data_IF_213400394505
#
_entry.id   IF_213400394505
#
_cell.length_a   1.000
_cell.length_b   1.000
_cell.length_c   1.000
_cell.angle_alpha   90.00
_cell.angle_beta   90.00
_cell.angle_gamma   90.00
#
_symmetry.space_group_name_H-M   'P 1'
#
loop_
_entity.id
_entity.type
_entity.pdbx_description
1 polymer ?
#
# COMPACT_ATOMS: atom_id res chain seq x y z
N UNK A 1 -5.32 11.50 -19.43
CA UNK A 1 -5.88 11.40 -20.64
C UNK A 1 -6.84 12.15 -19.95
N UNK A 2 -7.91 11.07 -19.55
CA UNK A 2 -8.95 11.62 -19.40
C UNK A 2 -9.87 12.75 -18.35
N UNK A 3 -8.83 13.16 -17.35
CA UNK A 3 -9.28 14.36 -16.55
C UNK A 3 -8.78 15.84 -17.57
N UNK A 4 -7.73 15.86 -18.68
CA UNK A 4 -8.04 17.08 -19.57
C UNK A 4 -9.10 16.89 -20.57
N UNK A 5 -9.85 16.30 -20.61
CA UNK A 5 -10.95 16.11 -21.72
C UNK A 5 -12.19 16.51 -20.67
N UNK A 6 -12.39 16.32 -19.72
CA UNK A 6 -13.52 16.82 -18.74
C UNK A 6 -13.48 18.29 -17.94
N UNK A 7 -12.36 18.65 -18.10
CA UNK A 7 -12.15 19.92 -18.02
C UNK A 7 -12.34 20.57 -19.35
N UNK A 8 -11.61 20.40 -20.15
CA UNK A 8 -12.05 21.09 -20.96
C UNK A 8 -13.66 21.10 -22.04
N UNK A 9 -14.05 19.81 -21.73
CA UNK A 9 -15.61 20.56 -22.14
C UNK A 9 -16.60 20.75 -20.79
N UNK A 10 -15.96 20.73 -20.05
CA UNK A 10 -16.90 22.03 -18.74
C UNK A 10 -16.66 23.36 -19.36
N UNK A 11 -15.18 23.57 -19.93
CA UNK A 11 -14.84 25.32 -20.29
C UNK A 11 -15.58 25.12 -21.28
N UNK A 12 -15.77 24.64 -22.23
CA UNK A 12 -16.26 24.93 -23.33
C UNK A 12 -17.67 24.94 -23.00
N UNK A 13 -18.43 24.43 -22.48
CA UNK A 13 -20.04 24.38 -21.93
C UNK A 13 -20.11 25.61 -20.99
N UNK A 14 -19.12 25.84 -20.25
CA UNK A 14 -19.37 27.21 -19.16
C UNK A 14 -19.17 28.30 -20.07
N UNK A 15 -17.79 28.72 -21.73
CA UNK A 15 -18.28 29.43 -22.27
C UNK A 15 -19.09 29.63 -23.12
N UNK A 16 -20.10 28.91 -23.54
CA UNK A 16 -21.10 29.08 -23.90
C UNK A 16 -22.82 29.66 -23.52
N UNK A 17 -22.42 30.03 -22.32
CA UNK A 17 -23.66 30.74 -20.73
C UNK A 17 -23.79 31.58 -21.26
N UNK A 18 -22.16 32.66 -21.71
CA UNK A 18 -23.12 34.08 -21.91
C UNK A 18 -24.20 33.89 -23.37
N UNK A 19 -23.54 33.15 -24.37
CA UNK A 19 -24.42 33.33 -25.72
C UNK A 19 -25.92 32.35 -25.71
N UNK A 20 -25.51 31.81 -24.84
CA UNK A 20 -26.83 31.12 -24.58
C UNK A 20 -28.02 31.93 -23.87
N UNK A 21 -27.72 32.39 -22.92
CA UNK A 21 -28.06 33.65 -22.23
C UNK A 21 -28.53 34.52 -23.15
N UNK A 22 -27.59 35.32 -24.07
CA UNK A 22 -28.24 36.53 -24.26
C UNK A 22 -29.04 36.10 -25.77
N UNK A 23 -28.94 34.78 -26.37
CA UNK A 23 -29.97 34.65 -27.54
C UNK A 23 -31.48 34.22 -26.55
N UNK A 24 -31.97 33.45 -25.63
CA UNK A 24 -32.92 33.79 -24.91
C UNK A 24 -33.45 34.44 -24.36
N UNK A 25 -32.81 35.45 -23.94
CA UNK A 25 -33.14 37.12 -23.60
C UNK A 25 -33.52 37.64 -24.86
N UNK A 26 -32.57 37.87 -25.75
CA UNK A 26 -33.07 38.54 -27.03
C UNK A 26 -34.60 37.48 -27.69
N UNK A 27 -34.60 36.06 -27.27
CA UNK A 27 -35.68 35.57 -27.76
C UNK A 27 -36.98 36.29 -27.72
N UNK A 28 -36.80 36.59 -25.81
CA UNK A 28 -38.35 36.61 -25.07
C UNK A 28 -38.21 38.28 -25.18
N UNK A 29 -37.80 39.11 -25.25
CA UNK A 29 -37.64 40.42 -26.14
C UNK A 29 -38.52 40.86 -27.05
N UNK A 30 -37.85 39.64 -28.25
CA UNK A 30 -38.86 40.15 -29.46
C UNK A 30 -39.91 39.39 -29.51
N UNK A 31 -40.15 38.45 -28.69
CA UNK A 31 -41.57 37.59 -28.80
C UNK A 31 -42.68 38.83 -28.10
N UNK A 32 -41.74 39.19 -26.87
CA UNK A 32 -42.59 40.39 -26.06
C UNK A 32 -43.13 41.90 -26.87
N UNK A 33 -42.28 42.09 -28.09
CA UNK A 33 -42.15 43.50 -28.47
C UNK A 33 -42.82 43.13 -30.11
N UNK A 34 -43.04 42.00 -30.58
CA UNK A 34 -44.01 41.91 -31.91
C UNK A 34 -44.69 40.43 -31.58
N UNK A 35 -45.15 40.43 -30.36
CA UNK A 35 -46.45 39.50 -29.84
C UNK A 35 -47.79 39.97 -30.52
N UNK A 36 -48.26 41.11 -31.16
CA UNK A 36 -49.21 41.55 -31.76
C UNK A 36 -49.06 41.07 -33.31
N UNK A 37 -47.98 41.03 -33.58
CA UNK A 37 -47.31 40.53 -35.31
C UNK A 37 -47.41 39.06 -35.69
N UNK A 38 -47.53 38.40 -33.90
CA UNK A 38 -47.03 37.32 -34.51
C UNK A 38 -48.38 36.24 -34.21
N UNK A 39 -48.13 35.06 -35.67
CA UNK A 39 -49.35 33.93 -35.00
C UNK A 39 -49.33 33.52 -33.14
N UNK A 40 -50.28 32.68 -32.98
CA UNK A 40 -50.67 32.39 -31.24
C UNK A 40 -49.55 31.30 -32.04
N UNK A 41 -49.29 30.22 -33.18
CA UNK A 41 -48.32 29.07 -33.13
C UNK A 41 -47.28 29.40 -33.31
N UNK A 42 -46.55 30.45 -33.81
CA UNK A 42 -45.20 31.01 -33.95
C UNK A 42 -44.59 31.26 -32.51
N UNK A 43 -45.56 32.05 -31.41
CA UNK A 43 -45.25 32.76 -30.38
C UNK A 43 -44.95 31.33 -29.65
N UNK A 44 -46.13 29.84 -29.50
CA UNK A 44 -45.82 28.87 -28.86
C UNK A 44 -44.22 28.63 -29.24
N UNK A 45 -44.23 28.33 -30.12
CA UNK A 45 -43.36 27.18 -31.52
C UNK A 45 -41.91 27.93 -30.55
N UNK A 46 -41.57 29.23 -30.22
CA UNK A 46 -40.61 30.48 -30.52
C UNK A 46 -40.22 30.51 -28.59
N UNK A 47 -41.27 30.67 -27.92
CA UNK A 47 -41.50 30.56 -26.40
C UNK A 47 -40.99 28.96 -26.13
N UNK A 48 -41.78 27.83 -26.25
CA UNK A 48 -41.23 26.54 -26.49
C UNK A 48 -39.70 26.68 -26.42
N UNK A 49 -39.22 26.76 -27.73
CA UNK A 49 -37.81 26.49 -28.13
C UNK A 49 -36.66 27.36 -26.80
N UNK A 50 -37.32 28.57 -26.66
CA UNK A 50 -36.39 29.04 -25.34
C UNK A 50 -36.24 28.55 -24.41
N UNK A 51 -37.39 27.87 -23.85
CA UNK A 51 -38.18 27.37 -22.62
C UNK A 51 -37.01 25.91 -22.76
N UNK A 52 -37.00 25.28 -23.77
CA UNK A 52 -35.87 23.93 -24.12
C UNK A 52 -34.64 24.05 -23.95
N UNK A 53 -34.44 25.35 -24.71
CA UNK A 53 -32.70 25.60 -24.74
C UNK A 53 -32.39 25.94 -23.55
N UNK A 54 -32.81 26.79 -22.80
CA UNK A 54 -32.73 26.91 -21.37
C UNK A 54 -32.66 25.96 -20.46
N UNK A 55 -33.53 25.01 -20.36
CA UNK A 55 -33.76 23.71 -19.17
C UNK A 55 -32.85 22.73 -19.82
N UNK A 56 -32.54 22.79 -20.94
CA UNK A 56 -31.56 21.80 -22.12
C UNK A 56 -29.62 21.99 -21.56
N UNK A 57 -29.78 23.08 -21.26
CA UNK A 57 -28.10 24.03 -21.75
C UNK A 57 -28.24 24.04 -19.69
N UNK A 58 -28.99 24.39 -19.02
CA UNK A 58 -28.98 24.42 -17.50
C UNK A 58 -28.40 23.29 -17.08
N UNK A 59 -29.49 22.05 -17.65
CA UNK A 59 -28.82 20.94 -17.31
C UNK A 59 -27.69 19.46 -17.98
N UNK A 60 -27.90 20.08 -18.94
CA UNK A 60 -25.99 20.16 -19.89
C UNK A 60 -24.72 20.41 -18.81
N UNK A 61 -24.88 21.46 -18.09
CA UNK A 61 -24.12 22.29 -17.60
C UNK A 61 -23.99 21.70 -16.22
N UNK A 62 -25.12 21.20 -15.27
CA UNK A 62 -25.55 20.30 -13.91
C UNK A 62 -24.56 18.96 -14.20
N UNK A 63 -25.22 17.99 -15.35
CA UNK A 63 -24.48 16.98 -15.75
C UNK A 63 -22.47 16.95 -15.86
N UNK A 64 -22.26 18.03 -16.46
CA UNK A 64 -20.85 18.13 -17.11
C UNK A 64 -19.91 18.76 -15.60
N UNK A 65 -20.96 19.19 -14.69
CA UNK A 65 -20.01 19.59 -13.33
C UNK A 65 -20.19 18.29 -12.34
N UNK A 66 -21.11 17.96 -12.57
CA UNK A 66 -20.83 16.24 -11.78
C UNK A 66 -20.21 15.49 -12.20
N UNK A 67 -20.31 15.38 -13.44
CA UNK A 67 -18.89 14.11 -14.28
C UNK A 67 -17.33 14.40 -13.58
N UNK A 68 -17.16 15.98 -13.81
CA UNK A 68 -16.19 16.37 -13.39
C UNK A 68 -15.74 15.89 -11.89
N UNK A 69 -16.63 16.30 -11.28
CA UNK A 69 -16.42 16.28 -9.75
C UNK A 69 -16.41 14.66 -9.51
N UNK A 70 -17.05 13.93 -10.12
CA UNK A 70 -17.09 12.17 -9.90
C UNK A 70 -15.29 11.77 -10.12
N UNK A 71 -15.09 12.00 -11.71
CA UNK A 71 -13.79 12.06 -11.93
C UNK A 71 -13.08 12.47 -11.24
N UNK A 72 -12.77 13.36 -10.33
CA UNK A 72 -11.99 13.69 -9.65
C UNK A 72 -11.64 13.07 -8.55
N UNK A 73 -12.61 12.93 -7.82
CA UNK A 73 -13.27 12.12 -6.48
C UNK A 73 -12.71 10.43 -6.93
N UNK A 74 -12.67 10.12 -7.73
CA UNK A 74 -12.12 8.67 -8.28
C UNK A 74 -10.68 8.62 -8.41
N UNK A 75 -9.97 9.99 -9.51
CA UNK A 75 -8.88 9.98 -9.05
C UNK A 75 -8.32 9.64 -8.38
N UNK A 76 -8.07 10.97 -7.03
CA UNK A 76 -8.03 10.76 -5.80
C UNK A 76 -8.05 9.88 -5.20
N UNK A 77 -9.16 8.99 -5.37
CA UNK A 77 -9.17 7.95 -4.78
C UNK A 77 -8.03 6.80 -4.77
N UNK A 78 -8.12 6.83 -6.23
CA UNK A 78 -7.04 6.13 -6.85
C UNK A 78 -5.54 5.83 -6.37
N UNK A 79 -5.39 7.50 -6.73
CA UNK A 79 -4.01 7.78 -5.99
C UNK A 79 -3.80 7.41 -4.54
N UNK A 80 -4.80 7.43 -3.44
CA UNK A 80 -4.28 7.07 -2.08
C UNK A 80 -4.03 5.84 -2.03
N UNK A 81 -5.07 4.80 -2.92
CA UNK A 81 -4.79 3.42 -3.28
C UNK A 81 -3.60 3.07 -3.75
N UNK A 82 -3.16 3.38 -4.46
CA UNK A 82 -1.35 3.18 -5.20
C UNK A 82 -0.73 3.81 -3.87
N UNK A 83 -0.66 5.01 -3.11
CA UNK A 83 0.15 5.56 -3.04
C UNK A 83 0.40 4.41 -1.78
N UNK A 84 -0.68 3.65 -0.87
CA UNK A 84 -1.07 2.81 0.12
C UNK A 84 -0.66 1.89 -0.17
N UNK A 85 -0.75 0.82 -1.95
CA UNK A 85 -0.10 -0.17 -1.92
C UNK A 85 1.09 -0.36 -2.06
N UNK A 86 1.77 1.06 -2.94
CA UNK A 86 3.24 0.46 -2.77
C UNK A 86 4.29 1.07 -1.35
N UNK A 87 3.30 1.57 -0.83
CA UNK A 87 3.54 1.90 0.84
C UNK A 87 4.22 0.03 1.52
N UNK A 88 2.77 -0.57 1.37
CA UNK A 88 3.22 -1.88 2.02
C UNK A 88 3.73 -2.66 1.12
N UNK A 89 3.84 -3.06 -0.38
CA UNK A 89 5.17 -3.83 -0.71
C UNK A 89 6.54 -2.67 -0.33
N UNK A 90 6.77 -1.82 -0.25
CA UNK A 90 8.24 -1.71 0.39
C UNK A 90 8.05 -2.06 1.63
N UNK A 91 7.25 -2.33 2.64
CA UNK A 91 7.40 -2.88 3.99
C UNK A 91 7.86 -4.26 3.61
N UNK A 92 6.75 -4.82 2.75
CA UNK A 92 6.92 -6.76 2.33
C UNK A 92 8.52 -6.85 2.04
N UNK A 93 8.76 -6.03 1.38
CA UNK A 93 10.63 -6.24 0.70
C UNK A 93 11.31 -6.17 1.65
N UNK A 94 11.25 -4.74 2.40
CA UNK A 94 12.08 -4.87 3.66
C UNK A 94 11.88 -5.96 4.64
N UNK A 95 10.60 -6.23 4.94
CA UNK A 95 10.81 -7.40 6.10
C UNK A 95 11.29 -8.61 5.64
N UNK A 96 11.48 -8.80 3.87
CA UNK A 96 11.55 -10.06 3.27
C UNK A 96 13.12 -10.14 3.28
N UNK A 97 13.72 -8.70 3.05
CA UNK A 97 15.57 -8.58 3.28
C UNK A 97 16.06 -8.78 4.62
N UNK A 98 15.14 -8.42 5.50
CA UNK A 98 15.36 -8.82 7.00
C UNK A 98 15.39 -10.15 7.04
N UNK A 99 14.02 -11.38 6.88
CA UNK A 99 14.23 -12.24 7.22
C UNK A 99 14.97 -13.04 6.65
N UNK A 100 15.43 -13.30 5.33
CA UNK A 100 16.32 -13.23 4.37
C UNK A 100 18.07 -13.76 5.07
N UNK A 101 18.02 -12.08 5.10
CA UNK A 101 19.54 -11.99 6.00
C UNK A 101 19.22 -12.38 7.54
N UNK A 102 18.64 -12.97 8.34
CA UNK A 102 18.45 -13.55 9.51
C UNK A 102 18.62 -15.03 9.37
N UNK A 103 17.78 -15.42 8.54
CA UNK A 103 17.96 -17.27 8.05
C UNK A 103 19.21 -17.34 7.45
N UNK A 104 19.81 -16.52 6.73
CA UNK A 104 21.27 -16.78 6.53
C UNK A 104 22.09 -16.65 7.14
N UNK A 105 22.00 -15.73 8.02
CA UNK A 105 23.40 -15.72 9.33
C UNK A 105 22.97 -17.16 10.19
N UNK A 106 22.07 -17.12 10.55
CA UNK A 106 21.70 -18.50 11.66
C UNK A 106 22.34 -19.45 10.34
N UNK A 107 21.95 -20.07 9.08
CA UNK A 107 22.67 -21.04 8.26
C UNK A 107 24.26 -21.50 8.62
N UNK A 108 24.97 -19.85 8.56
CA UNK A 108 26.50 -19.91 8.35
C UNK A 108 26.29 -19.78 10.57
N UNK A 109 25.69 -19.69 11.44
CA UNK A 109 26.08 -20.10 12.48
C UNK A 109 25.61 -21.28 12.50
N UNK A 110 25.06 -21.86 12.06
CA UNK A 110 24.78 -23.60 12.27
C UNK A 110 25.79 -24.20 11.54
N UNK A 111 25.94 -23.83 10.13
CA UNK A 111 27.45 -24.34 9.83
C UNK A 111 29.21 -23.96 10.36
N UNK A 112 29.57 -22.87 11.31
CA UNK A 112 30.20 -23.00 12.24
C UNK A 112 30.23 -24.23 13.31
N UNK A 113 29.06 -23.91 14.03
CA UNK A 113 29.03 -24.70 15.27
C UNK A 113 29.25 -25.89 14.55
N UNK A 114 28.59 -26.88 14.15
CA UNK A 114 28.68 -27.63 13.33
C UNK A 114 29.81 -28.76 12.85
N UNK A 115 30.64 -27.17 12.25
CA UNK A 115 32.22 -27.63 12.24
C UNK A 115 33.52 -27.94 13.37
N UNK A 116 32.74 -27.16 14.55
CA UNK A 116 33.41 -27.32 15.82
C UNK A 116 33.59 -28.97 16.27
N UNK A 117 34.91 -29.98 16.35
CA UNK A 117 34.95 -30.63 16.64
C UNK A 117 36.07 -30.78 18.01
N UNK A 118 35.19 -31.61 19.18
CA UNK A 118 36.26 -31.66 20.27
C UNK A 118 37.70 -31.49 19.95
N UNK A 119 38.32 -30.75 20.72
CA UNK A 119 39.89 -30.51 20.22
C UNK A 119 40.51 -31.72 21.02
N UNK A 120 41.64 -31.89 21.36
CA UNK A 120 42.53 -33.28 22.23
C UNK A 120 42.74 -32.13 23.66
N UNK A 121 42.83 -33.05 24.55
CA UNK A 121 42.70 -32.73 25.60
C UNK A 121 43.94 -31.83 25.92
N UNK A 122 44.51 -30.91 25.18
CA UNK A 122 45.47 -30.03 25.51
C UNK A 122 44.94 -28.44 26.15
N UNK A 123 45.49 -28.09 27.58
CA UNK A 123 44.83 -26.65 27.37
C UNK A 123 45.04 -26.01 27.03
N UNK A 124 46.15 -25.65 26.06
CA UNK A 124 45.78 -24.42 25.00
C UNK A 124 45.21 -24.31 24.13
N UNK A 125 45.06 -25.52 23.67
CA UNK A 125 43.75 -25.39 22.31
C UNK A 125 42.60 -25.09 23.19
N UNK A 126 42.12 -25.65 24.11
CA UNK A 126 40.85 -25.70 24.98
C UNK A 126 40.77 -24.37 25.13
N UNK A 127 41.81 -23.72 26.20
CA UNK A 127 41.36 -22.44 26.22
C UNK A 127 41.26 -21.07 25.11
N UNK A 128 41.72 -21.64 23.77
CA UNK A 128 41.11 -20.80 22.39
C UNK A 128 39.82 -21.17 21.73
N UNK A 129 39.70 -22.42 22.20
CA UNK A 129 37.86 -22.82 21.92
C UNK A 129 37.33 -22.50 22.84
N UNK A 130 37.18 -21.92 23.92
CA UNK A 130 36.43 -21.68 24.85
C UNK A 130 36.02 -19.75 24.60
N UNK A 131 37.80 -19.41 24.20
CA UNK A 131 37.29 -17.93 23.80
C UNK A 131 36.45 -17.87 22.53
N UNK A 132 36.47 -18.67 21.51
CA UNK A 132 36.06 -18.51 20.48
C UNK A 132 34.36 -19.12 20.39
N UNK A 133 34.33 -19.80 21.48
CA UNK A 133 32.37 -20.43 21.64
C UNK A 133 32.17 -18.88 22.43
N UNK A 134 32.79 -18.25 23.35
CA UNK A 134 32.21 -17.22 24.23
C UNK A 134 31.86 -16.26 23.00
N UNK A 135 32.84 -15.99 22.12
CA UNK A 135 32.59 -14.70 21.07
C UNK A 135 31.04 -15.18 20.13
N UNK A 136 31.00 -16.43 20.00
CA UNK A 136 30.01 -16.78 18.91
C UNK A 136 29.05 -16.86 19.78
N UNK A 137 28.85 -17.07 21.50
CA UNK A 137 27.93 -16.85 22.15
C UNK A 137 27.15 -15.48 22.28
N UNK A 138 27.84 -14.62 22.70
CA UNK A 138 27.76 -13.10 22.30
C UNK A 138 27.20 -12.86 21.38
N UNK A 139 27.71 -13.34 19.94
CA UNK A 139 27.22 -12.75 18.54
C UNK A 139 25.64 -13.50 18.57
N UNK A 140 25.35 -14.46 18.82
CA UNK A 140 23.92 -15.24 18.81
C UNK A 140 23.15 -14.37 19.60
N UNK A 141 24.04 -14.11 21.17
CA UNK A 141 22.80 -13.16 21.64
C UNK A 141 22.20 -12.31 21.21
N UNK A 142 23.03 -11.28 20.43
CA UNK A 142 23.26 -10.04 20.00
C UNK A 142 22.05 -9.74 19.17
N UNK A 143 21.74 -11.18 18.21
CA UNK A 143 20.49 -11.23 17.48
C UNK A 143 19.25 -11.66 17.95
N UNK A 144 19.33 -11.98 18.91
CA UNK A 144 17.86 -12.13 19.62
C UNK A 144 16.87 -10.99 19.57
N UNK A 145 17.25 -9.90 19.79
CA UNK A 145 16.32 -8.71 19.37
C UNK A 145 15.96 -8.24 17.90
N UNK A 146 16.77 -8.71 17.49
CA UNK A 146 16.69 -8.29 15.44
C UNK A 146 15.47 -9.81 15.73
N UNK A 147 15.60 -10.92 15.70
CA UNK A 147 15.05 -12.05 15.22
C UNK A 147 13.19 -12.27 15.83
N UNK A 148 13.35 -11.14 17.13
CA UNK A 148 11.66 -11.46 17.65
C UNK A 148 11.44 -9.87 17.21
N UNK A 149 12.07 -9.16 16.88
CA UNK A 149 11.27 -7.72 16.06
C UNK A 149 10.98 -8.15 14.52
N UNK A 150 11.56 -9.19 13.81
CA UNK A 150 11.45 -8.95 12.48
C UNK A 150 10.04 -10.38 12.49
N UNK A 151 9.96 -11.13 13.03
CA UNK A 151 8.71 -12.46 13.62
C UNK A 151 7.51 -10.85 14.08
N UNK A 152 7.53 -10.30 14.95
CA UNK A 152 6.49 -9.07 15.51
C UNK A 152 5.88 -8.69 14.25
N UNK A 153 7.04 -7.78 13.50
CA UNK A 153 7.03 -7.23 12.76
C UNK A 153 5.67 -7.49 11.12
N UNK A 154 6.16 -8.84 10.98
CA UNK A 154 5.65 -9.79 9.88
C UNK A 154 4.49 -10.07 10.45
N UNK A 155 4.30 -10.74 11.26
CA UNK A 155 2.56 -11.07 12.53
C UNK A 155 1.98 -9.37 12.24
N UNK A 156 2.57 -8.46 12.27
CA UNK A 156 1.77 -7.47 12.58
C UNK A 156 1.11 -6.82 11.49
N UNK A 157 2.41 -6.57 10.56
CA UNK A 157 1.94 -6.50 8.59
C UNK A 157 0.63 -7.29 8.13
N UNK A 158 0.94 -8.68 8.15
CA UNK A 158 -0.17 -9.19 8.32
C UNK A 158 -1.83 -9.60 8.22
N UNK A 159 -1.73 -9.04 9.62
CA UNK A 159 -2.71 -8.93 10.78
C UNK A 159 -3.18 -7.12 9.87
N UNK A 160 -2.44 -6.85 10.06
CA UNK A 160 -2.91 -5.08 9.29
C UNK A 160 -3.56 -5.16 8.10
N UNK A 161 -3.03 -5.95 7.16
CA UNK A 161 -2.94 -6.30 5.61
C UNK A 161 -3.56 -7.10 5.18
N UNK A 162 -4.58 -7.91 5.69
CA UNK A 162 -4.72 -9.27 5.27
C UNK A 162 -5.21 -9.35 4.15
N UNK A 163 -6.17 -8.11 3.43
CA UNK A 163 -6.89 -8.26 1.94
C UNK A 163 -5.74 -7.84 1.23
N UNK A 164 -4.58 -7.07 1.24
CA UNK A 164 -3.73 -6.41 0.46
C UNK A 164 -2.60 -6.69 -0.08
N UNK A 165 -2.17 -8.35 0.75
CA UNK A 165 -1.24 -9.28 0.76
C UNK A 165 -1.40 -10.60 -0.22
N UNK A 166 -1.01 -10.95 -0.91
CA UNK A 166 -1.64 -12.50 -1.78
C UNK A 166 -1.27 -13.61 -0.75
N UNK A 167 -2.41 -14.54 -0.57
CA UNK A 167 -2.12 -15.46 -0.15
C UNK A 167 -1.29 -16.19 0.04
N UNK A 168 -0.55 -16.74 -1.08
CA UNK A 168 0.18 -17.37 -1.23
C UNK A 168 1.86 -16.26 -0.20
N UNK A 169 1.86 -15.43 -0.68
CA UNK A 169 3.20 -14.29 -0.05
C UNK A 169 2.69 -14.32 1.62
N UNK A 170 1.63 -14.26 2.10
CA UNK A 170 1.41 -14.53 3.25
C UNK A 170 1.92 -15.49 3.99
N UNK A 171 1.59 -17.01 2.88
CA UNK A 171 2.07 -18.58 3.39
C UNK A 171 3.28 -18.11 3.67
N UNK A 172 3.76 -17.77 2.72
CA UNK A 172 5.44 -17.77 2.90
C UNK A 172 6.25 -16.61 3.87
N UNK A 173 5.74 -15.64 3.99
CA UNK A 173 6.08 -14.77 5.03
C UNK A 173 5.74 -15.53 6.21
N UNK A 174 4.88 -16.24 6.77
CA UNK A 174 4.52 -16.52 7.95
C UNK A 174 5.53 -17.70 7.84
N UNK A 175 5.68 -18.92 7.11
CA UNK A 175 6.38 -20.19 6.99
C UNK A 175 8.08 -19.41 7.67
N UNK A 176 8.21 -18.34 7.03
CA UNK A 176 9.72 -18.09 7.21
C UNK A 176 10.04 -17.06 8.45
N UNK A 177 9.20 -16.71 9.35
CA UNK A 177 9.01 -15.87 10.51
C UNK A 177 9.08 -17.09 11.62
N UNK A 178 8.13 -18.23 11.13
CA UNK A 178 7.34 -19.67 12.03
C UNK A 178 9.29 -20.05 12.17
N UNK A 179 10.11 -20.41 10.90
CA UNK A 179 10.97 -21.40 10.84
C UNK A 179 12.42 -20.60 11.60
N UNK A 180 12.00 -19.19 11.42
CA UNK A 180 13.67 -18.34 11.79
C UNK A 180 12.91 -18.61 13.42
N UNK A 181 11.66 -18.46 14.18
CA UNK A 181 11.42 -18.52 15.37
C UNK A 181 12.13 -20.06 15.83
N UNK A 182 11.68 -20.85 15.08
CA UNK A 182 11.92 -22.48 15.69
C UNK A 182 13.78 -22.26 15.71
N UNK A 183 14.01 -22.26 14.48
CA UNK A 183 15.87 -22.56 14.27
C UNK A 183 16.26 -21.25 15.69
N UNK A 184 16.21 -20.29 15.91
CA UNK A 184 16.47 -19.22 17.22
C UNK A 184 16.29 -19.87 18.13
N UNK A 185 15.01 -20.72 18.71
CA UNK A 185 14.81 -21.12 19.41
C UNK A 185 15.37 -22.53 19.92
N UNK A 186 15.34 -23.10 19.02
CA UNK A 186 16.85 -24.65 19.14
C UNK A 186 18.24 -24.03 19.50
N UNK A 187 18.57 -22.99 19.05
CA UNK A 187 20.30 -22.06 19.38
C UNK A 187 20.09 -21.62 20.36
N UNK A 188 19.31 -20.98 21.70
CA UNK A 188 19.06 -20.73 22.38
C UNK A 188 18.54 -21.97 23.81
N UNK A 189 18.69 -22.95 23.63
CA UNK A 189 18.31 -24.18 24.65
C UNK A 189 19.88 -25.67 24.09
N UNK A 190 20.33 -25.44 22.58
CA UNK A 190 21.28 -26.31 22.96
C UNK A 190 23.08 -26.12 23.80
N UNK A 191 22.72 -24.87 24.46
CA UNK A 191 23.74 -24.50 25.43
C UNK A 191 23.70 -24.98 27.01
N UNK A 192 22.70 -25.25 27.08
CA UNK A 192 22.09 -25.72 28.61
C UNK A 192 22.01 -27.28 28.85
N UNK A 193 23.19 -27.92 28.76
CA UNK A 193 23.54 -29.45 29.33
C UNK A 193 24.36 -29.65 29.82
N UNK A 194 24.07 -29.16 31.56
CA UNK A 194 25.07 -29.97 32.74
C UNK A 194 26.89 -29.94 32.62
N UNK A 195 27.13 -29.59 33.87
CA UNK A 195 28.13 -29.81 34.41
C UNK A 195 28.14 -31.66 34.82
N UNK A 196 28.79 -32.61 34.43
CA UNK A 196 29.16 -33.67 35.52
C UNK A 196 29.61 -33.21 36.34
N UNK A 197 29.16 -32.90 37.41
CA UNK A 197 29.93 -33.06 38.72
C UNK A 197 29.84 -34.84 38.81
N UNK A 198 30.75 -35.58 38.43
CA UNK A 198 31.57 -36.60 38.91
C UNK A 198 32.80 -36.71 39.78
N UNK A 199 31.95 -36.09 41.27
CA UNK A 199 32.86 -36.81 42.47
C UNK A 199 32.48 -38.20 43.08
N UNK A 200 33.67 -38.85 43.03
CA UNK A 200 33.74 -39.86 43.75
C UNK A 200 35.16 -40.62 43.31
N UNK A 201 36.50 -41.04 44.06
CA UNK A 201 35.92 -41.84 45.32
C UNK A 201 36.54 -41.20 46.75
#
# INVERSE_FOLDING_TARGET
MARSHHQKIVQDINSRKVPVSDVTVHAEQFLKSTRDKLTPELQNELQGSVGDLRTTYERLLGTSMDWLKDAKDLLDRLKREKDETMSVEAKIRSLQERLNGLSDWITEMERQLGSEQPMEENLQPLNRQNQDHDALHENIQSKQEDTVSVVQDTESLLRQYPDRIDQVLQSQLRGQATDLKSRYGWSATSHRTEPTDSTEP
#
